data_IF_374665536328
#
_entry.id   IF_374665536328
#
_cell.length_a   1.000
_cell.length_b   1.000
_cell.length_c   1.000
_cell.angle_alpha   90.00
_cell.angle_beta   90.00
_cell.angle_gamma   90.00
#
_symmetry.space_group_name_H-M   'P 1'
#
loop_
_entity.id
_entity.type
_entity.pdbx_description
1 polymer ?
#
# COMPACT_ATOMS: atom_id res chain seq x y z
N UNK A 1 9.59 -21.05 -9.93
CA UNK A 1 8.33 -19.91 -8.32
C UNK A 1 9.08 -18.82 -7.73
N UNK A 2 10.51 -18.51 -8.16
CA UNK A 2 11.47 -17.28 -7.57
C UNK A 2 11.20 -16.29 -8.27
N UNK A 3 10.55 -15.82 -9.23
CA UNK A 3 10.44 -14.82 -10.45
C UNK A 3 9.01 -14.70 -10.33
N UNK A 4 8.08 -15.81 -9.82
CA UNK A 4 6.82 -15.31 -10.48
C UNK A 4 6.02 -14.60 -9.28
N UNK A 5 7.02 -14.68 -8.09
CA UNK A 5 6.17 -13.43 -6.88
C UNK A 5 6.41 -12.37 -6.80
N UNK A 6 7.74 -12.11 -7.60
CA UNK A 6 7.98 -10.31 -7.91
C UNK A 6 7.11 -9.65 -8.80
N UNK A 7 7.00 -10.75 -10.02
CA UNK A 7 6.26 -10.08 -11.03
C UNK A 7 4.72 -9.73 -10.57
N UNK A 8 4.41 -10.82 -9.21
CA UNK A 8 2.83 -10.87 -8.80
C UNK A 8 2.70 -9.39 -8.02
N UNK A 9 4.39 -8.64 -7.33
CA UNK A 9 4.05 -7.61 -6.65
C UNK A 9 4.05 -6.14 -7.55
N UNK A 10 4.98 -6.37 -8.92
CA UNK A 10 5.02 -5.56 -9.67
C UNK A 10 3.39 -5.95 -10.49
N UNK A 11 2.70 -6.39 -10.55
CA UNK A 11 1.53 -6.52 -11.18
C UNK A 11 0.20 -5.36 -9.66
N UNK A 12 1.00 -5.76 -8.61
CA UNK A 12 -0.02 -5.13 -7.62
C UNK A 12 0.59 -3.61 -7.60
N UNK A 13 1.82 -3.51 -7.75
CA UNK A 13 2.57 -1.69 -8.22
C UNK A 13 1.53 -1.08 -9.21
N UNK A 14 1.23 -1.70 -10.54
CA UNK A 14 0.44 -1.51 -11.53
C UNK A 14 -1.09 -0.90 -11.32
N UNK A 15 -1.53 -1.72 -10.39
CA UNK A 15 -3.32 -1.80 -9.73
C UNK A 15 -2.96 -0.80 -8.84
N UNK A 16 -2.24 -0.61 -8.03
CA UNK A 16 -1.96 0.98 -7.00
C UNK A 16 -1.70 2.25 -7.55
N UNK A 17 -1.23 2.27 -8.88
CA UNK A 17 -0.98 3.18 -9.59
C UNK A 17 -1.99 3.75 -10.59
N UNK A 18 -2.99 2.93 -10.84
CA UNK A 18 -4.10 3.50 -11.43
C UNK A 18 -5.20 3.82 -10.74
N UNK A 19 -5.31 2.90 -9.34
CA UNK A 19 -6.75 3.11 -8.43
C UNK A 19 -5.74 4.82 -7.86
N UNK A 20 -4.63 5.25 -7.97
CA UNK A 20 -4.68 6.62 -7.12
C UNK A 20 -4.83 7.59 -8.11
N UNK A 21 -4.70 7.29 -9.54
CA UNK A 21 -4.98 8.51 -10.37
C UNK A 21 -7.14 7.95 -10.86
N UNK A 22 -7.80 7.16 -10.71
CA UNK A 22 -8.67 6.98 -10.88
C UNK A 22 -10.01 7.71 -9.18
N UNK A 23 -9.50 7.51 -7.99
CA UNK A 23 -9.54 7.68 -6.75
C UNK A 23 -9.00 9.19 -6.79
N UNK A 24 -7.67 9.56 -7.41
CA UNK A 24 -7.61 10.98 -7.26
C UNK A 24 -8.40 11.72 -8.13
N UNK A 25 -9.25 11.37 -9.10
CA UNK A 25 -10.32 11.90 -10.40
C UNK A 25 -11.76 12.21 -9.41
N UNK A 26 -12.08 11.27 -8.92
CA UNK A 26 -13.23 10.78 -8.24
C UNK A 26 -13.13 12.36 -6.65
N UNK A 27 -11.86 12.07 -5.91
CA UNK A 27 -12.04 13.04 -4.81
C UNK A 27 -12.30 14.29 -5.30
N UNK A 28 -11.37 14.95 -6.95
CA UNK A 28 -11.77 16.22 -6.85
C UNK A 28 -13.48 16.14 -7.01
N UNK A 29 -14.33 14.94 -6.91
CA UNK A 29 -15.95 15.33 -7.77
C UNK A 29 -16.45 15.69 -6.36
N UNK A 30 -15.92 14.46 -5.54
CA UNK A 30 -17.19 14.04 -4.47
C UNK A 30 -16.61 14.29 -3.36
N UNK A 31 -15.40 14.85 -3.15
CA UNK A 31 -14.58 15.07 -1.86
C UNK A 31 -13.31 14.05 -1.74
N UNK A 32 -12.40 14.27 -0.94
CA UNK A 32 -11.03 13.33 -0.50
C UNK A 32 -12.31 12.09 -0.02
N UNK A 33 -12.50 12.19 1.40
CA UNK A 33 -12.61 11.21 2.20
C UNK A 33 -13.89 10.42 1.59
N UNK A 34 -15.11 10.98 0.87
CA UNK A 34 -16.02 10.19 0.30
C UNK A 34 -15.57 9.24 -0.65
N UNK A 35 -14.32 10.35 -1.69
CA UNK A 35 -13.97 9.36 -2.43
C UNK A 35 -13.31 7.91 -2.09
N UNK A 36 -12.21 7.99 -0.72
CA UNK A 36 -11.72 6.94 0.30
C UNK A 36 -13.15 5.90 0.36
N UNK A 37 -14.12 6.53 1.08
CA UNK A 37 -15.19 5.78 1.47
C UNK A 37 -15.75 4.84 0.31
N UNK A 38 -16.20 5.46 -0.83
CA UNK A 38 -16.98 4.88 -1.85
C UNK A 38 -15.68 3.63 -2.89
N UNK A 39 -14.35 4.05 -2.61
CA UNK A 39 -13.38 2.84 -3.30
C UNK A 39 -13.37 2.22 -2.27
N UNK A 40 -13.25 2.33 -0.81
CA UNK A 40 -13.30 1.30 0.03
C UNK A 40 -14.48 0.32 -0.10
N UNK A 41 -15.59 0.98 -0.14
CA UNK A 41 -16.65 -0.01 -0.39
C UNK A 41 -17.40 -0.66 -1.27
N UNK A 42 -17.15 0.09 -2.77
CA UNK A 42 -16.37 -1.23 -3.62
C UNK A 42 -15.79 -1.98 -3.47
N UNK A 43 -14.52 -1.92 -3.28
CA UNK A 43 -13.61 -2.87 -3.28
C UNK A 43 -13.73 -3.84 -2.14
N UNK A 44 -14.32 -3.93 -1.06
CA UNK A 44 -14.89 -4.43 0.02
C UNK A 44 -16.25 -5.28 -0.34
N UNK A 45 -16.98 -4.85 -1.63
CA UNK A 45 -18.35 -5.55 -2.13
C UNK A 45 -17.42 -6.44 -2.84
N UNK A 46 -16.61 -6.33 -3.98
CA UNK A 46 -15.63 -7.07 -4.77
C UNK A 46 -15.21 -8.16 -3.90
N UNK A 47 -14.69 -8.03 -2.65
CA UNK A 47 -14.19 -9.02 -2.01
C UNK A 47 -14.68 -9.90 -1.50
N UNK A 48 -15.75 -9.20 -1.03
CA UNK A 48 -17.14 -10.22 -0.41
C UNK A 48 -17.56 -11.19 -1.26
N UNK A 49 -17.33 -11.02 -2.66
CA UNK A 49 -17.98 -11.81 -3.74
C UNK A 49 -17.13 -12.47 -4.08
N UNK A 50 -15.85 -12.32 -4.08
CA UNK A 50 -14.82 -13.31 -4.52
C UNK A 50 -14.83 -14.40 -2.94
N UNK A 51 -14.89 -13.84 -1.62
CA UNK A 51 -15.02 -14.66 -0.77
C UNK A 51 -16.06 -16.04 -0.75
N UNK A 52 -16.96 -15.49 -1.13
CA UNK A 52 -18.32 -16.32 -1.22
C UNK A 52 -18.05 -17.28 -2.43
N UNK A 53 -17.55 -17.24 -3.35
CA UNK A 53 -16.88 -18.05 -4.58
C UNK A 53 -15.67 -18.70 -4.80
N UNK A 54 -14.84 -18.12 -4.03
CA UNK A 54 -13.83 -18.39 -4.11
C UNK A 54 -12.73 -18.49 -3.40
N UNK A 55 -13.28 -17.98 -2.03
CA UNK A 55 -12.65 -18.11 -0.49
C UNK A 55 -13.10 -19.75 -0.55
N UNK A 56 -11.35 -19.84 0.67
CA UNK A 56 -11.14 -21.10 0.97
C UNK A 56 -10.65 -21.11 2.17
N UNK A 57 -10.46 -19.83 2.79
CA UNK A 57 -9.93 -19.31 4.66
C UNK A 57 -11.00 -19.74 5.58
N UNK A 58 -10.95 -19.30 7.09
CA UNK A 58 -11.93 -19.38 7.89
C UNK A 58 -12.44 -18.07 8.42
N UNK A 59 -13.57 -17.11 8.27
CA UNK A 59 -13.43 -16.23 8.74
C UNK A 59 -14.04 -16.02 10.27
N UNK A 60 -14.68 -17.28 10.66
CA UNK A 60 -14.83 -17.12 12.34
C UNK A 60 -13.50 -17.17 13.16
N UNK A 61 -12.29 -17.68 12.62
CA UNK A 61 -11.25 -17.10 13.36
C UNK A 61 -10.59 -15.93 13.37
N UNK A 62 -11.43 -15.20 12.75
CA UNK A 62 -11.26 -13.56 14.08
C UNK A 62 -11.59 -13.53 15.12
N UNK A 63 -12.31 -14.32 15.35
CA UNK A 63 -12.14 -14.02 17.20
C UNK A 63 -11.16 -14.57 17.68
N UNK A 64 -10.12 -15.20 17.76
CA UNK A 64 -9.13 -15.87 18.12
C UNK A 64 -7.70 -14.82 16.83
N UNK A 65 -7.46 -13.92 16.67
CA UNK A 65 -6.43 -13.18 16.15
C UNK A 65 -5.92 -11.87 17.19
N UNK A 66 -4.77 -11.47 17.56
CA UNK A 66 -4.77 -10.71 17.75
C UNK A 66 -5.32 -9.10 17.33
N UNK A 67 -6.22 -8.53 18.23
CA UNK A 67 -7.22 -7.05 17.50
C UNK A 67 -6.39 -6.25 16.65
N UNK A 68 -4.73 -6.23 17.15
CA UNK A 68 -4.39 -5.35 16.27
C UNK A 68 -3.96 -5.56 14.99
N UNK A 69 -4.02 -6.79 14.65
CA UNK A 69 -4.28 -7.81 13.28
C UNK A 69 -5.04 -6.65 12.67
N UNK A 70 -6.77 -6.50 12.97
CA UNK A 70 -7.58 -5.18 12.51
C UNK A 70 -7.52 -4.33 11.85
N UNK A 71 -6.31 -3.43 12.42
CA UNK A 71 -6.09 -2.27 12.24
C UNK A 71 -5.55 -2.65 10.69
N UNK A 72 -5.42 -3.45 9.81
CA UNK A 72 -4.82 -2.92 8.09
C UNK A 72 -5.97 -2.60 7.70
N UNK A 73 -7.01 -2.71 7.88
CA UNK A 73 -7.98 -1.96 7.03
C UNK A 73 -7.85 -0.61 7.76
N UNK A 74 -7.73 -0.36 8.16
CA UNK A 74 -7.71 1.41 9.15
C UNK A 74 -6.32 1.88 8.86
N UNK A 75 -5.73 1.00 8.17
CA UNK A 75 -4.43 2.01 7.58
C UNK A 75 -4.26 1.62 6.05
N UNK A 76 -4.97 0.78 5.64
CA UNK A 76 -5.45 0.75 3.78
C UNK A 76 -6.03 2.60 3.51
N UNK A 77 -7.43 2.53 4.39
CA UNK A 77 -7.90 3.91 4.36
C UNK A 77 -7.47 4.77 4.49
N UNK A 78 -6.61 5.12 5.56
CA UNK A 78 -5.25 6.40 5.60
C UNK A 78 -4.39 6.20 4.43
N UNK A 79 -4.04 5.26 3.64
CA UNK A 79 -3.29 5.13 2.69
C UNK A 79 -4.08 5.90 0.99
N UNK A 80 -5.38 5.40 1.61
CA UNK A 80 -6.20 5.80 0.12
C UNK A 80 -6.55 7.22 0.20
N UNK A 81 -7.02 7.63 1.76
CA UNK A 81 -7.39 8.86 1.79
C UNK A 81 -5.80 10.14 1.08
N UNK A 82 -5.03 9.82 1.74
CA UNK A 82 -3.65 10.46 1.54
C UNK A 82 -3.27 10.75 0.12
N UNK A 83 -3.71 9.31 -0.81
CA UNK A 83 -3.09 9.21 -2.56
C UNK A 83 -4.35 9.80 -3.03
N UNK A 84 -5.57 9.74 -2.85
CA UNK A 84 -6.75 10.92 -3.35
C UNK A 84 -6.53 12.39 -3.08
N UNK A 85 -5.79 12.79 -1.80
CA UNK A 85 -5.39 14.06 -1.72
C UNK A 85 -3.87 14.54 -2.43
N UNK A 86 -3.01 13.55 -2.74
CA UNK A 86 -1.51 13.39 -3.15
C UNK A 86 -1.86 13.78 -4.63
N UNK A 87 -2.37 12.67 -5.51
CA UNK A 87 -2.14 12.41 -7.07
C UNK A 87 -2.39 13.60 -7.60
N UNK A 88 -3.74 14.43 -7.18
CA UNK A 88 -4.27 15.63 -8.20
C UNK A 88 -2.94 16.77 -8.19
N UNK A 89 -2.22 16.91 -6.62
CA UNK A 89 -1.50 17.75 -6.55
C UNK A 89 0.00 17.59 -7.34
N UNK A 90 0.65 16.75 -7.32
CA UNK A 90 2.00 16.40 -7.95
C UNK A 90 1.80 15.07 -8.76
N UNK A 91 0.92 14.87 -9.06
CA UNK A 91 0.73 13.45 -10.44
C UNK A 91 1.23 12.25 -9.49
N UNK A 92 0.41 11.25 -10.32
CA UNK A 92 0.91 9.99 -10.29
C UNK A 92 2.06 9.34 -9.89
N UNK A 93 3.08 9.31 -10.45
CA UNK A 93 4.49 9.14 -10.18
C UNK A 93 5.25 9.60 -8.81
N UNK A 94 5.72 11.00 -8.99
CA UNK A 94 6.33 11.68 -8.16
C UNK A 94 5.54 10.81 -6.08
N UNK A 95 3.78 10.75 -6.25
CA UNK A 95 3.29 10.40 -5.18
C UNK A 95 3.61 8.77 -5.01
N UNK A 96 3.50 8.19 -5.87
CA UNK A 96 3.99 6.86 -5.67
C UNK A 96 5.69 6.32 -5.13
N UNK A 97 6.48 7.26 -5.66
CA UNK A 97 7.72 7.05 -5.25
C UNK A 97 7.82 7.89 -3.28
N UNK A 98 7.44 8.43 -3.30
CA UNK A 98 6.85 9.14 -1.95
C UNK A 98 6.53 7.90 -1.26
N UNK A 99 5.18 7.22 -1.40
CA UNK A 99 4.71 6.05 -0.79
C UNK A 99 6.12 4.66 -0.91
N UNK A 100 6.37 4.32 -2.00
CA UNK A 100 7.75 3.56 -2.16
C UNK A 100 8.51 3.96 -0.82
N UNK A 101 8.93 5.29 -0.83
CA UNK A 101 9.86 5.67 0.43
C UNK A 101 9.32 4.89 1.34
N UNK A 102 8.79 5.72 1.84
CA UNK A 102 7.94 5.25 3.28
C UNK A 102 8.03 3.57 3.97
N UNK A 103 7.20 3.41 2.58
CA UNK A 103 7.11 1.47 2.76
C UNK A 103 8.33 0.79 2.84
N UNK A 104 9.35 1.10 2.45
CA UNK A 104 10.81 0.57 2.45
C UNK A 104 11.36 1.20 3.65
N UNK A 105 11.02 2.46 3.97
CA UNK A 105 11.85 2.46 5.21
C UNK A 105 11.00 1.69 7.05
N UNK A 106 10.16 1.54 6.71
CA UNK A 106 9.13 0.89 7.45
C UNK A 106 9.38 -0.36 7.57
N UNK A 107 9.20 -0.96 6.48
CA UNK A 107 9.66 -2.29 6.01
C UNK A 107 10.97 -2.78 6.58
N UNK A 108 11.84 -1.95 5.93
CA UNK A 108 13.00 -2.38 6.72
C UNK A 108 13.11 -2.06 8.70
N UNK A 109 12.66 -1.34 8.86
CA UNK A 109 12.26 -1.58 10.46
C UNK A 109 11.81 -2.28 10.95
N UNK A 110 10.62 -2.72 10.32
CA UNK A 110 9.75 -4.03 10.55
C UNK A 110 10.50 -5.37 11.01
N UNK A 111 11.77 -5.55 9.44
CA UNK A 111 12.10 -6.58 9.06
C UNK A 111 13.49 -6.49 10.39
N UNK A 112 14.40 -5.48 10.56
CA UNK A 112 15.36 -5.67 11.22
C UNK A 112 14.88 -5.63 13.02
N UNK A 113 13.76 -5.35 13.33
CA UNK A 113 13.30 -6.00 14.76
C UNK A 113 12.63 -6.97 14.89
N UNK A 114 11.94 -7.49 13.90
CA UNK A 114 11.30 -8.78 13.44
C UNK A 114 9.89 -8.57 13.98
N UNK A 115 9.04 -6.91 14.20
CA UNK A 115 8.07 -6.73 14.47
C UNK A 115 7.16 -7.58 13.76
N UNK A 116 5.55 -7.68 14.52
CA UNK A 116 4.41 -8.31 14.35
C UNK A 116 4.31 -9.59 13.85
N UNK A 117 6.19 -10.57 14.73
CA UNK A 117 5.79 -11.80 14.50
C UNK A 117 6.69 -11.94 13.18
N UNK A 118 6.88 -11.55 12.56
CA UNK A 118 8.12 -11.69 11.20
C UNK A 118 9.51 -12.14 11.74
N UNK A 119 9.96 -12.56 10.48
CA UNK A 119 11.41 -12.85 10.72
C UNK A 119 12.44 -12.18 10.80
N UNK A 120 13.44 -11.62 11.85
CA UNK A 120 14.23 -10.93 12.01
C UNK A 120 15.29 -11.06 10.60
N UNK A 121 15.02 -9.90 9.74
CA UNK A 121 16.17 -9.53 8.32
C UNK A 121 16.90 -8.67 8.91
N UNK A 122 18.16 -8.68 9.34
CA UNK A 122 19.31 -7.12 9.42
C UNK A 122 19.21 -6.74 8.59
N UNK A 123 19.53 -5.43 8.90
CA UNK A 123 19.44 -4.41 7.71
C UNK A 123 21.07 -4.02 7.84
N UNK A 124 21.78 -4.37 6.65
CA UNK A 124 22.82 -4.36 6.17
C UNK A 124 23.29 -3.13 5.34
N UNK A 125 24.69 -2.65 5.18
CA UNK A 125 25.14 -1.41 4.53
C UNK A 125 24.03 -1.67 3.00
N UNK A 126 23.85 -2.30 2.48
CA UNK A 126 23.38 -2.42 0.59
C UNK A 126 22.35 -2.41 1.01
N UNK A 127 21.61 -2.62 2.15
CA UNK A 127 19.69 -2.15 1.93
C UNK A 127 19.84 -0.76 2.59
N UNK A 128 20.98 -0.31 2.91
CA UNK A 128 20.46 1.44 3.82
C UNK A 128 21.34 2.30 2.09
N UNK A 129 22.13 1.79 1.50
CA UNK A 129 22.60 2.24 0.34
C UNK A 129 21.25 2.41 -0.49
N UNK A 130 20.42 1.24 -0.92
CA UNK A 130 19.54 1.37 -1.28
C UNK A 130 17.95 2.39 -1.48
N UNK A 131 18.16 2.02 0.07
CA UNK A 131 16.99 3.45 0.36
C UNK A 131 17.70 4.57 0.45
N UNK A 132 18.57 4.84 0.37
CA UNK A 132 19.43 6.04 0.25
C UNK A 132 19.02 6.48 -1.56
N UNK A 133 19.60 5.57 -2.53
CA UNK A 133 18.91 6.09 -3.85
C UNK A 133 17.60 5.91 -3.74
N UNK A 134 16.54 5.45 -3.51
CA UNK A 134 15.29 5.66 -3.46
C UNK A 134 14.84 7.51 -2.99
N UNK A 135 15.94 7.86 -2.22
CA UNK A 135 15.56 9.53 -1.68
C UNK A 135 16.11 10.42 -3.06
N UNK A 136 17.38 9.95 -4.01
CA UNK A 136 17.72 10.45 -4.71
C UNK A 136 16.77 10.73 -5.71
N UNK A 137 16.11 9.35 -5.91
CA UNK A 137 15.33 9.24 -7.46
C UNK A 137 13.98 10.01 -6.98
N UNK A 138 13.34 9.77 -5.50
CA UNK A 138 11.96 11.01 -5.14
C UNK A 138 12.54 12.71 -5.18
N UNK A 139 13.57 12.70 -4.75
CA UNK A 139 14.51 14.59 -5.19
C UNK A 139 14.26 14.57 -6.75
N UNK A 140 14.58 13.58 -7.41
CA UNK A 140 14.67 14.21 -8.81
C UNK A 140 13.04 13.61 -9.39
N UNK A 141 12.12 12.80 -8.92
CA UNK A 141 10.97 13.20 -9.69
C UNK A 141 10.02 14.25 -9.03
N UNK A 142 10.22 14.93 -8.04
CA UNK A 142 9.81 16.26 -7.89
C UNK A 142 10.43 17.39 -7.91
N UNK A 143 11.84 17.80 -8.49
CA UNK A 143 12.00 18.39 -8.69
C UNK A 143 11.89 18.61 -10.13
N UNK A 144 11.65 20.09 -10.44
CA UNK A 144 10.45 20.33 -11.74
C UNK A 144 11.97 21.26 -12.88
#
# INVERSE_FOLDING_TARGET
MKILFPLLAVLGGITIAIQGQINGGLGKKVGVIEASFISFGIGTLALLFIVLFAGNGNISAIASVPKWQLTGGLLGAIYVIVIVLVVPQIGVAPALVGVIAGQIIIGAVIDHFGLFGGVRIPLDAKKVAGICLLFVSLYLFNHK
#
